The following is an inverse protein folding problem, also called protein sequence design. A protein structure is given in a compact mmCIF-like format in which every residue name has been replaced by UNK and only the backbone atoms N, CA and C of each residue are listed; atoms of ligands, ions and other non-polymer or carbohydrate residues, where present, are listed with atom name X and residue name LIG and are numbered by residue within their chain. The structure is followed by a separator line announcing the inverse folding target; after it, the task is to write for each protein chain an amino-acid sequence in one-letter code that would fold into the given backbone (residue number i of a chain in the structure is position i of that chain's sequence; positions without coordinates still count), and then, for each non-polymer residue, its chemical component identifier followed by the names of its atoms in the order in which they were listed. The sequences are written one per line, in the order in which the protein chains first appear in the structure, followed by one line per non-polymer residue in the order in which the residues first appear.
data_IF_309061320239
#
_entry.id   IF_309061320239
#
_cell.length_a   1.000
_cell.length_b   1.000
_cell.length_c   1.000
_cell.angle_alpha   90.00
_cell.angle_beta   90.00
_cell.angle_gamma   90.00
#
_symmetry.space_group_name_H-M   'P 1'
#
loop_
_entity.id
_entity.type
_entity.pdbx_description
1 polymer ?
#
# COMPACT_ATOMS: atom_id res chain seq x y z
N UNK A 1 12.10 -15.58 -14.81
CA UNK A 1 12.46 -15.47 -13.10
C UNK A 1 10.59 -14.41 -12.84
N UNK A 2 9.92 -14.99 -11.90
CA UNK A 2 9.15 -14.19 -11.29
C UNK A 2 9.84 -13.53 -10.42
N UNK A 3 10.12 -12.12 -10.12
CA UNK A 3 10.71 -11.09 -9.00
C UNK A 3 9.10 -11.52 -8.07
N UNK A 4 9.76 -12.01 -6.54
CA UNK A 4 8.74 -11.86 -5.57
C UNK A 4 8.63 -10.21 -5.27
N UNK A 5 7.26 -10.22 -5.49
CA UNK A 5 6.68 -8.78 -4.66
C UNK A 5 5.76 -8.83 -3.54
N UNK A 6 6.35 -7.81 -2.41
CA UNK A 6 5.28 -7.73 -1.78
C UNK A 6 4.15 -7.30 -1.71
N UNK A 7 2.95 -8.29 -0.67
CA UNK A 7 1.62 -8.28 -1.44
C UNK A 7 0.96 -6.91 -1.05
N UNK A 8 1.17 -6.48 -0.28
CA UNK A 8 0.91 -5.14 0.47
C UNK A 8 1.45 -3.49 -0.42
N UNK A 9 2.37 -3.37 -1.33
CA UNK A 9 3.02 -2.37 -1.68
C UNK A 9 3.79 -2.78 -3.24
N UNK A 10 4.00 -3.90 -3.74
CA UNK A 10 4.54 -4.07 -4.67
C UNK A 10 6.23 -4.38 -5.00
N UNK A 11 7.04 -3.68 -3.57
CA UNK A 11 8.04 -3.64 -3.89
C UNK A 11 8.82 -4.62 -3.91
N UNK A 12 9.68 -5.11 -4.48
CA UNK A 12 10.76 -6.41 -5.04
C UNK A 12 10.73 -6.90 -3.09
N UNK A 13 11.16 -8.03 -3.25
CA UNK A 13 11.62 -8.85 -1.87
C UNK A 13 12.02 -10.02 -2.30
N UNK A 14 13.04 -10.31 -1.02
CA UNK A 14 13.96 -11.38 -1.80
C UNK A 14 13.20 -13.12 -0.62
N UNK A 15 12.02 -12.55 -0.12
CA UNK A 15 11.47 -14.14 0.72
C UNK A 15 10.27 -13.27 1.11
N UNK A 16 9.30 -14.05 1.42
CA UNK A 16 8.15 -14.05 2.09
C UNK A 16 6.94 -13.67 1.59
N UNK A 17 5.76 -12.61 2.60
CA UNK A 17 4.80 -12.14 1.90
C UNK A 17 4.87 -10.22 1.79
N UNK A 18 5.28 -9.68 2.56
CA UNK A 18 5.50 -8.82 3.21
C UNK A 18 6.74 -8.03 2.84
N UNK A 19 7.15 -6.75 2.79
CA UNK A 19 8.39 -6.15 3.14
C UNK A 19 8.50 -5.89 4.36
N UNK A 20 10.12 -5.46 5.03
CA UNK A 20 9.93 -4.52 5.96
C UNK A 20 9.24 -3.61 6.66
N UNK A 21 9.10 -2.79 5.51
CA UNK A 21 8.23 -1.31 5.64
C UNK A 21 6.73 -1.53 5.57
N UNK A 22 6.22 -2.71 5.17
CA UNK A 22 4.60 -3.39 5.29
C UNK A 22 4.24 -3.53 6.90
N UNK A 23 5.22 -3.98 7.63
CA UNK A 23 5.33 -5.21 8.70
C UNK A 23 5.46 -4.78 9.70
N UNK A 24 4.99 -4.39 11.06
CA UNK A 24 4.90 -3.69 12.33
C UNK A 24 6.49 -4.61 13.18
N UNK A 25 7.05 -4.70 13.75
CA UNK A 25 8.23 -5.19 14.65
C UNK A 25 8.36 -6.51 15.15
N UNK A 26 6.57 -7.29 14.57
CA UNK A 26 6.55 -8.74 14.87
C UNK A 26 6.06 -9.38 13.46
N UNK A 27 6.42 -8.51 12.39
CA UNK A 27 6.33 -8.90 11.20
C UNK A 27 4.96 -9.57 10.95
N UNK A 28 3.98 -8.99 11.58
CA UNK A 28 2.79 -9.17 11.09
C UNK A 28 2.40 -7.76 10.00
N UNK A 29 2.11 -7.64 9.36
CA UNK A 29 1.22 -6.46 8.22
C UNK A 29 0.47 -5.37 8.80
N UNK A 30 0.73 -4.05 8.57
CA UNK A 30 0.48 -3.03 9.07
C UNK A 30 -0.60 -2.91 9.14
N UNK A 31 -1.94 -2.06 9.84
CA UNK A 31 -3.10 -2.10 9.66
C UNK A 31 -3.07 -1.07 8.48
N UNK A 32 -4.88 -1.33 7.79
CA UNK A 32 -4.99 -0.48 6.21
C UNK A 32 -4.97 1.07 6.62
N UNK A 33 -5.65 1.72 7.44
CA UNK A 33 -5.31 3.14 7.59
C UNK A 33 -4.02 3.57 8.20
N UNK A 34 -3.30 2.54 8.63
CA UNK A 34 -1.95 2.92 8.73
C UNK A 34 -0.86 2.82 7.49
N UNK A 35 -0.97 1.75 6.60
CA UNK A 35 -0.58 1.80 5.74
C UNK A 35 -1.05 2.98 4.39
N UNK A 36 -2.44 3.26 4.34
CA UNK A 36 -2.60 4.11 3.80
C UNK A 36 -2.89 5.39 3.88
N UNK A 37 -2.04 5.56 5.23
CA UNK A 37 -1.62 7.39 5.70
C UNK A 37 -0.28 6.81 5.27
N UNK A 38 0.47 6.29 5.28
CA UNK A 38 2.20 5.78 5.46
C UNK A 38 2.32 6.14 3.46
N UNK A 39 1.25 5.56 2.41
CA UNK A 39 1.44 6.18 1.62
C UNK A 39 0.96 7.16 0.94
N UNK A 40 0.00 7.41 1.38
CA UNK A 40 -0.50 8.46 0.94
C UNK A 40 0.55 10.23 1.20
N UNK A 41 0.85 10.27 2.49
CA UNK A 41 2.53 10.87 2.68
C UNK A 41 3.52 10.59 2.01
N UNK A 42 3.85 9.42 1.41
CA UNK A 42 4.99 9.12 0.65
C UNK A 42 4.34 9.46 -0.72
N UNK A 43 3.51 10.13 -1.23
CA UNK A 43 3.09 10.27 -2.32
C UNK A 43 2.92 11.73 -2.68
N UNK A 44 2.90 12.75 -1.27
CA UNK A 44 2.76 13.58 -1.52
C UNK A 44 4.17 14.08 -1.45
N UNK A 45 4.69 13.63 -0.45
CA UNK A 45 6.34 13.82 -0.32
C UNK A 45 7.18 13.62 -1.89
N UNK A 46 6.64 13.45 -2.51
CA UNK A 46 6.99 12.62 -3.63
C UNK A 46 6.75 13.48 -5.06
N UNK A 47 5.79 13.94 -5.09
CA UNK A 47 5.02 14.51 -6.02
C UNK A 47 4.31 16.16 -5.76
N UNK A 48 5.91 17.03 -5.52
CA UNK A 48 4.94 18.20 -5.20
C UNK A 48 4.19 19.04 -6.28
N UNK A 49 2.81 19.77 -5.08
CA UNK A 49 1.65 20.00 -5.95
C UNK A 49 0.80 19.19 -6.09
N UNK A 50 0.67 17.75 -5.65
CA UNK A 50 -0.34 16.74 -5.99
C UNK A 50 -1.32 17.37 -4.72
N UNK A 51 -2.60 17.48 -4.68
CA UNK A 51 -2.78 17.66 -3.89
C UNK A 51 -3.74 16.43 -2.69
N UNK A 52 -3.98 16.83 -1.49
CA UNK A 52 -4.47 15.70 -0.42
C UNK A 52 -5.49 14.49 -0.40
N UNK A 53 -6.39 15.09 -1.23
CA UNK A 53 -7.25 14.38 -2.05
C UNK A 53 -7.56 13.33 -3.03
N UNK A 54 -6.47 13.87 -3.62
CA UNK A 54 -5.72 13.39 -5.09
C UNK A 54 -5.24 12.01 -4.82
N UNK A 55 -3.56 12.25 -4.25
CA UNK A 55 -3.09 11.71 -3.49
C UNK A 55 -3.71 10.69 -2.12
N UNK A 56 -4.79 10.76 -1.87
CA UNK A 56 -5.42 9.60 -1.18
C UNK A 56 -6.58 8.63 -2.16
N UNK A 57 -7.23 9.39 -3.33
CA UNK A 57 -7.85 8.69 -3.85
C UNK A 57 -6.71 7.72 -4.81
N UNK A 58 -6.12 8.28 -5.31
CA UNK A 58 -4.64 7.10 -6.03
C UNK A 58 -4.12 6.13 -5.35
N UNK A 59 -3.84 6.48 -4.40
CA UNK A 59 -3.57 5.50 -2.62
C UNK A 59 -4.31 4.29 -2.55
N UNK A 60 -6.01 4.92 -2.48
CA UNK A 60 -7.02 3.56 -2.26
C UNK A 60 -6.62 3.09 -4.18
N UNK A 61 -6.81 3.76 -4.94
CA UNK A 61 -7.19 2.94 -6.43
C UNK A 61 -5.76 1.85 -7.02
N UNK A 62 -4.69 2.34 -6.21
CA UNK A 62 -3.10 1.65 -5.98
C UNK A 62 -3.60 0.29 -5.09
N UNK A 63 -4.27 0.41 -3.57
CA UNK A 63 -3.87 -0.50 -2.94
C UNK A 63 -5.25 -1.72 -3.62
N UNK A 64 -6.34 -1.14 -4.11
CA UNK A 64 -7.13 -2.16 -4.80
C UNK A 64 -6.47 -3.04 -5.76
N UNK A 65 -5.30 -2.60 -6.78
CA UNK A 65 -5.00 -3.69 -6.89
C UNK A 65 -3.83 -4.64 -6.41
N UNK A 66 -3.72 -4.70 -5.10
CA UNK A 66 -2.77 -5.44 -4.29
C UNK A 66 -3.41 -6.46 -3.57
N UNK A 67 -2.70 -7.69 -3.64
CA UNK A 67 -3.56 -8.55 -3.11
C UNK A 67 -3.95 -8.65 -1.21
N UNK A 68 -3.05 -7.85 -1.01
CA UNK A 68 -3.44 -7.67 0.67
C UNK A 68 -4.76 -6.76 0.99
N UNK A 69 -4.63 -6.10 -0.17
CA UNK A 69 -6.05 -4.89 0.45
C UNK A 69 -7.14 -5.22 -0.54
N UNK A 70 -7.10 -6.27 -1.67
CA UNK A 70 -8.31 -5.82 -2.32
C UNK A 70 -9.36 -6.34 -1.95
N UNK A 71 -9.58 -7.01 -0.69
CA UNK A 71 -11.03 -7.74 -0.33
C UNK A 71 -11.71 -6.26 0.22
N UNK A 72 -10.32 -5.39 0.85
CA UNK A 72 -10.61 -4.64 1.69
C UNK A 72 -11.88 -2.99 2.10
N UNK A 73 -13.05 -3.34 2.55
CA UNK A 73 -14.23 -2.52 2.52
C UNK A 73 -14.24 -0.93 1.62
N UNK A 74 -13.30 -0.30 2.45
CA UNK A 74 -12.67 0.42 2.14
C UNK A 74 -12.11 1.17 0.60
N UNK A 75 -11.82 -0.13 -0.65
CA UNK A 75 -11.19 -0.23 -1.66
C UNK A 75 -12.22 -0.67 -2.58
N UNK A 76 -13.08 -1.99 -1.83
CA UNK A 76 -14.30 -2.51 -2.62
C UNK A 76 -15.02 -1.57 -2.60
N UNK A 77 -15.79 -0.87 -2.14
CA UNK A 77 -16.99 -0.25 -1.85
C UNK A 77 -16.91 1.18 -2.98
N UNK A 78 -15.41 0.65 -4.00
CA UNK A 78 -15.61 2.15 -5.01
C UNK A 78 -15.73 1.36 -6.17
N UNK A 79 -15.55 -0.39 -6.38
CA UNK A 79 -15.22 -1.07 -7.43
C UNK A 79 -17.07 -1.81 -7.86
#
# INVERSE_FOLDING_TARGET
MTTLTCESCSMPIGTGRYCVHCTDAEGNLQGFEERFAAMTTWRLEREPGLDREAAEAETLAWMATMPAWADHPAVTRRS
#
